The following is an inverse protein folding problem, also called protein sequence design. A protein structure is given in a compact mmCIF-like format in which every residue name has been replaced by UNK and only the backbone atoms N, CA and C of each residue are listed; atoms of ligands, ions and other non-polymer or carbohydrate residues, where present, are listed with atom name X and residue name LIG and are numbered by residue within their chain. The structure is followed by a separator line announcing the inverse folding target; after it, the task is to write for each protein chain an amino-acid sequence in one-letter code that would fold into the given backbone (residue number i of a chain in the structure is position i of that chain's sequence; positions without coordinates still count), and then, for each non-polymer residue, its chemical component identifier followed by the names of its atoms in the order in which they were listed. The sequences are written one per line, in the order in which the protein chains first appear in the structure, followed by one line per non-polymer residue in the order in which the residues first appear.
data_IF_753274475072
#
_entry.id   IF_753274475072
#
_cell.length_a   1.000
_cell.length_b   1.000
_cell.length_c   1.000
_cell.angle_alpha   90.00
_cell.angle_beta   90.00
_cell.angle_gamma   90.00
#
_symmetry.space_group_name_H-M   'P 1'
#
loop_
_entity.id
_entity.type
_entity.pdbx_description
1 polymer ?
#
# COMPACT_ATOMS: atom_id res chain seq x y z
N UNK A 1 9.35 -1.72 -9.08
CA UNK A 1 9.96 -3.29 -9.65
C UNK A 1 11.46 -3.75 -9.41
N UNK A 2 12.46 -2.90 -9.34
CA UNK A 2 13.10 -3.42 -7.65
C UNK A 2 13.18 -3.06 -6.94
N UNK A 3 11.88 -2.52 -6.39
CA UNK A 3 11.54 -2.90 -4.57
C UNK A 3 11.29 -4.24 -4.50
N UNK A 4 10.49 -4.81 -4.97
CA UNK A 4 9.96 -6.05 -5.28
C UNK A 4 11.12 -7.18 -5.61
N UNK A 5 11.63 -7.33 -6.51
CA UNK A 5 13.49 -7.85 -6.89
C UNK A 5 14.16 -7.87 -5.58
N UNK A 6 14.06 -6.75 -4.93
CA UNK A 6 15.30 -6.34 -3.57
C UNK A 6 14.42 -7.34 -2.33
N UNK A 7 13.00 -6.90 -2.41
CA UNK A 7 12.17 -8.03 -1.17
C UNK A 7 12.66 -9.18 -1.15
N UNK A 8 12.16 -10.07 -2.85
CA UNK A 8 12.39 -11.07 -2.54
C UNK A 8 14.23 -12.06 -2.72
N UNK A 9 14.81 -10.56 -3.09
CA UNK A 9 16.05 -11.47 -2.44
C UNK A 9 16.43 -11.58 -1.18
N UNK A 10 16.04 -10.26 -0.59
CA UNK A 10 16.08 -9.92 0.95
C UNK A 10 15.33 -11.30 1.80
N UNK A 11 14.13 -11.89 1.01
CA UNK A 11 13.39 -12.52 1.98
C UNK A 11 14.14 -14.08 2.22
N UNK A 12 14.52 -14.25 0.83
CA UNK A 12 15.37 -15.72 0.52
C UNK A 12 16.83 -15.96 1.88
N UNK A 13 17.13 -14.73 1.49
CA UNK A 13 18.65 -14.24 2.90
C UNK A 13 18.17 -14.23 3.76
N UNK A 14 17.54 -13.79 4.18
CA UNK A 14 17.10 -13.93 5.38
C UNK A 14 16.54 -15.63 6.12
N UNK A 15 15.92 -15.97 4.83
CA UNK A 15 15.46 -17.92 5.67
C UNK A 15 16.42 -18.25 5.04
N UNK A 16 17.46 -18.30 4.60
CA UNK A 16 18.62 -18.88 4.50
C UNK A 16 19.91 -18.72 5.49
N UNK A 17 19.64 -18.17 6.33
CA UNK A 17 20.47 -17.95 7.74
C UNK A 17 20.57 -19.25 8.51
N UNK A 18 21.52 -19.48 9.07
CA UNK A 18 21.37 -20.82 10.24
C UNK A 18 20.45 -20.49 11.15
N UNK A 19 20.08 -19.66 11.74
CA UNK A 19 19.09 -19.85 12.83
C UNK A 19 17.50 -20.14 12.19
N UNK A 20 17.69 -20.22 11.01
CA UNK A 20 15.70 -20.93 10.06
C UNK A 20 16.39 -22.71 9.92
N UNK A 21 17.36 -23.00 10.04
CA UNK A 21 18.02 -24.44 9.63
C UNK A 21 16.82 -25.56 10.41
N UNK A 22 16.58 -25.47 11.55
CA UNK A 22 15.12 -26.35 12.03
C UNK A 22 13.81 -26.08 11.74
N UNK A 23 13.54 -25.04 11.10
CA UNK A 23 12.73 -24.42 10.80
C UNK A 23 12.13 -24.07 9.38
N UNK A 24 12.96 -23.79 8.22
CA UNK A 24 12.46 -23.42 6.80
C UNK A 24 12.28 -24.30 5.64
N UNK A 25 12.38 -25.83 6.49
CA UNK A 25 12.01 -27.07 5.18
C UNK A 25 12.06 -26.66 3.72
N UNK A 26 11.25 -27.03 2.87
CA UNK A 26 11.45 -26.89 1.37
C UNK A 26 10.65 -25.63 0.63
N UNK A 27 11.14 -25.49 0.29
CA UNK A 27 11.02 -23.88 -0.34
C UNK A 27 9.53 -23.84 -1.08
N UNK A 28 8.72 -23.48 -1.10
CA UNK A 28 7.64 -23.70 -1.51
C UNK A 28 7.51 -22.68 -3.39
N UNK A 29 7.78 -21.32 -2.78
CA UNK A 29 8.24 -20.66 -3.77
C UNK A 29 9.22 -19.49 -3.32
N UNK A 30 9.58 -19.13 -5.08
CA UNK A 30 9.56 -19.71 -6.14
C UNK A 30 10.27 -21.41 -5.91
N UNK A 31 10.12 -22.00 -6.54
CA UNK A 31 10.09 -23.81 -6.60
C UNK A 31 11.43 -23.87 -7.71
N UNK A 32 12.31 -22.81 -7.93
CA UNK A 32 13.50 -22.65 -9.08
C UNK A 32 14.61 -22.08 -8.71
N UNK A 33 14.94 -21.55 -8.97
CA UNK A 33 16.45 -21.20 -8.37
C UNK A 33 16.40 -19.38 -9.59
N UNK A 34 16.30 -18.48 -8.84
CA UNK A 34 16.06 -17.34 -10.24
C UNK A 34 17.24 -16.85 -10.32
N UNK A 35 17.85 -16.45 -11.85
CA UNK A 35 19.44 -16.06 -11.14
C UNK A 35 19.15 -14.84 -12.46
N UNK A 36 17.83 -14.16 -12.59
CA UNK A 36 18.20 -13.24 -13.38
C UNK A 36 16.66 -11.92 -13.15
N UNK A 37 16.88 -10.82 -13.38
CA UNK A 37 16.17 -9.73 -12.98
C UNK A 37 14.92 -9.74 -13.89
N UNK A 38 14.88 -10.43 -14.81
CA UNK A 38 13.88 -11.07 -16.08
C UNK A 38 13.24 -12.33 -15.50
N UNK A 39 13.64 -13.33 -14.53
CA UNK A 39 12.57 -14.06 -14.40
C UNK A 39 12.20 -13.90 -12.92
N UNK A 40 12.78 -13.03 -12.38
CA UNK A 40 12.18 -12.40 -11.04
C UNK A 40 11.05 -11.12 -11.25
N UNK A 41 11.01 -10.72 -12.46
CA UNK A 41 10.19 -9.78 -12.96
C UNK A 41 8.67 -10.59 -13.52
N UNK A 42 8.82 -12.05 -14.15
CA UNK A 42 7.79 -13.08 -14.23
C UNK A 42 7.53 -13.44 -12.83
N UNK A 43 8.21 -13.72 -12.11
CA UNK A 43 7.92 -14.13 -10.91
C UNK A 43 6.95 -13.18 -10.22
N UNK A 44 7.03 -12.11 -10.57
CA UNK A 44 6.03 -10.80 -9.52
C UNK A 44 4.74 -10.82 -10.30
N UNK A 45 4.86 -10.85 -11.58
CA UNK A 45 3.78 -11.12 -12.41
C UNK A 45 2.86 -11.93 -12.38
N UNK A 46 3.38 -13.39 -12.20
CA UNK A 46 2.20 -14.27 -12.03
C UNK A 46 1.88 -14.40 -10.33
N UNK A 47 2.78 -13.62 -9.42
CA UNK A 47 2.40 -14.21 -8.13
C UNK A 47 2.21 -12.86 -7.28
N UNK A 48 2.32 -11.59 -7.50
CA UNK A 48 2.15 -10.53 -7.31
C UNK A 48 0.85 -10.62 -6.50
N UNK A 49 0.64 -9.60 -5.15
CA UNK A 49 -0.81 -9.62 -4.90
C UNK A 49 -0.78 -8.52 -4.13
N UNK A 50 -1.95 -8.43 -3.56
CA UNK A 50 -2.35 -6.73 -3.09
C UNK A 50 -2.02 -7.28 -1.72
N UNK A 51 -1.22 -6.32 -0.87
CA UNK A 51 -1.99 -5.59 0.55
C UNK A 51 -3.03 -5.39 1.32
N UNK A 52 -3.87 -5.52 0.73
CA UNK A 52 -5.58 -4.90 0.34
C UNK A 52 -5.37 -3.49 1.03
N UNK A 53 -4.63 -2.76 0.60
CA UNK A 53 -4.92 -1.18 0.64
C UNK A 53 -5.08 0.04 -0.21
N UNK A 54 -6.27 -0.22 -1.17
CA UNK A 54 -6.68 0.85 -1.72
C UNK A 54 -6.52 2.08 -1.51
N UNK A 55 -6.70 2.81 -1.93
CA UNK A 55 -6.58 4.66 -1.36
C UNK A 55 -6.44 5.21 -2.91
N UNK A 56 -6.79 6.76 -2.60
CA UNK A 56 -6.17 7.49 -3.45
C UNK A 56 -7.69 8.26 -4.53
N UNK A 57 -8.56 7.44 -4.93
CA UNK A 57 -9.30 7.19 -6.10
C UNK A 57 -10.30 8.95 -6.17
N UNK A 58 -10.48 9.36 -4.95
CA UNK A 58 -11.31 11.13 -4.48
C UNK A 58 -10.03 11.87 -3.81
N UNK A 59 -8.97 11.70 -4.47
CA UNK A 59 -7.61 12.84 -3.68
C UNK A 59 -8.17 14.12 -3.21
N UNK A 60 -7.63 13.98 -1.52
CA UNK A 60 -7.68 15.59 -0.90
C UNK A 60 -6.76 16.40 -2.06
N UNK A 61 -6.78 17.34 -2.23
CA UNK A 61 -5.64 18.17 -2.92
C UNK A 61 -6.17 19.53 -3.09
N UNK A 62 -5.60 20.65 -3.63
CA UNK A 62 -5.25 21.67 -4.07
C UNK A 62 -5.13 22.16 -5.57
N UNK A 63 -4.62 21.12 -5.71
CA UNK A 63 -4.48 21.41 -7.75
C UNK A 63 -6.17 20.76 -8.49
N UNK A 64 -6.20 20.80 -9.88
CA UNK A 64 -6.98 20.94 -10.47
C UNK A 64 -7.38 19.27 -10.79
N UNK A 65 -6.91 18.10 -10.37
CA UNK A 65 -6.97 17.27 -10.51
C UNK A 65 -7.34 16.47 -8.92
N UNK A 66 -7.61 17.21 -7.89
CA UNK A 66 -7.94 17.13 -6.67
C UNK A 66 -9.65 17.15 -6.57
N UNK A 67 -10.50 15.61 -6.21
CA UNK A 67 -11.88 15.56 -6.10
C UNK A 67 -12.32 16.21 -4.48
N UNK A 68 -11.54 16.36 -3.99
CA UNK A 68 -12.16 17.04 -2.50
C UNK A 68 -10.68 17.90 -2.21
N UNK A 69 -11.42 19.34 -1.17
CA UNK A 69 -10.56 19.97 -0.40
C UNK A 69 -9.89 19.50 1.06
N UNK A 70 -9.52 20.03 1.35
CA UNK A 70 -8.32 20.03 3.12
C UNK A 70 -9.46 19.28 4.02
N UNK A 71 -10.59 20.01 4.01
CA UNK A 71 -11.94 19.66 5.01
C UNK A 71 -12.75 18.20 4.34
N UNK A 72 -12.66 17.80 3.22
CA UNK A 72 -13.18 16.39 2.75
C UNK A 72 -14.16 16.76 1.65
N UNK A 73 -14.21 18.09 1.63
CA UNK A 73 -15.28 18.47 0.87
C UNK A 73 -15.41 18.58 -0.47
N UNK A 74 -16.29 17.70 -1.36
CA UNK A 74 -16.38 17.83 -2.94
C UNK A 74 -16.52 18.91 -3.47
N UNK A 75 -15.51 19.22 -4.49
CA UNK A 75 -15.42 20.20 -5.00
C UNK A 75 -16.73 20.49 -6.11
N UNK A 76 -17.24 21.81 -6.38
CA UNK A 76 -17.72 21.69 -6.99
C UNK A 76 -19.52 21.29 -6.61
N UNK A 77 -19.62 20.48 -5.53
CA UNK A 77 -20.81 20.32 -4.76
C UNK A 77 -21.21 20.68 -3.12
N UNK A 78 -22.48 21.29 -2.97
CA UNK A 78 -22.76 21.60 -2.00
C UNK A 78 -22.69 20.67 -1.08
N UNK A 79 -22.75 20.86 0.33
CA UNK A 79 -23.16 19.85 1.32
C UNK A 79 -22.95 18.46 1.14
N UNK A 80 -22.01 17.86 0.74
CA UNK A 80 -21.16 16.82 0.45
C UNK A 80 -19.60 16.28 0.79
N UNK A 81 -19.38 15.44 1.68
CA UNK A 81 -18.14 15.50 1.98
C UNK A 81 -17.77 13.58 2.24
N UNK A 82 -16.77 13.44 1.71
CA UNK A 82 -16.03 12.04 1.35
C UNK A 82 -15.03 11.99 2.41
N UNK A 83 -15.16 10.85 3.40
CA UNK A 83 -14.13 10.73 4.44
C UNK A 83 -13.73 9.06 4.53
N UNK A 84 -12.88 8.14 3.58
CA UNK A 84 -12.36 7.46 4.00
C UNK A 84 -10.68 7.34 2.89
N UNK A 85 -10.62 6.26 2.77
CA UNK A 85 -9.17 5.75 2.19
C UNK A 85 -8.96 6.49 1.19
N UNK A 86 -10.31 6.87 -0.09
CA UNK A 86 -10.35 7.31 -1.11
C UNK A 86 -9.86 8.97 -1.57
N UNK A 87 -9.91 9.82 0.25
CA UNK A 87 -9.31 10.70 0.07
C UNK A 87 -7.91 10.80 0.52
N UNK A 88 -7.21 9.91 0.67
CA UNK A 88 -5.64 10.13 0.77
C UNK A 88 -4.80 10.74 -0.70
N UNK A 89 -4.15 11.70 0.12
CA UNK A 89 -3.25 12.11 -1.49
C UNK A 89 -1.99 11.25 -1.88
N UNK A 90 -1.29 10.66 -0.92
CA UNK A 90 -0.53 9.80 -0.92
C UNK A 90 -0.81 8.88 0.16
N UNK A 91 -0.45 7.40 -0.28
CA UNK A 91 -0.52 5.80 0.50
C UNK A 91 0.28 6.19 1.84
N UNK A 92 0.24 5.90 2.65
CA UNK A 92 0.86 6.05 4.03
C UNK A 92 2.39 4.63 3.82
N UNK A 93 3.41 4.65 4.62
CA UNK A 93 3.81 3.56 4.85
C UNK A 93 3.07 2.89 6.40
N UNK A 94 3.32 1.66 5.68
CA UNK A 94 2.07 0.54 6.75
C UNK A 94 0.66 0.67 6.69
N UNK A 95 -0.17 -0.41 7.45
CA UNK A 95 -1.52 -0.65 6.94
C UNK A 95 -2.30 0.68 7.43
N UNK A 96 -3.31 0.72 6.17
CA UNK A 96 -4.28 2.08 6.46
C UNK A 96 -5.02 2.14 7.00
N UNK A 97 -5.28 0.67 8.16
CA UNK A 97 -6.59 1.04 9.29
C UNK A 97 -6.57 2.39 10.49
N UNK A 98 -5.26 2.36 10.45
CA UNK A 98 -4.92 3.93 11.51
C UNK A 98 -4.92 4.90 11.01
N UNK A 99 -4.09 5.28 9.67
CA UNK A 99 -4.44 6.37 9.35
C UNK A 99 -5.89 7.13 8.52
N UNK A 100 -6.53 6.05 8.19
CA UNK A 100 -8.23 6.38 8.13
C UNK A 100 -8.65 6.52 8.67
N UNK A 101 -8.71 5.93 10.11
CA UNK A 101 -9.68 5.96 11.67
C UNK A 101 -9.24 7.57 11.65
N UNK A 102 -7.59 8.06 11.72
CA UNK A 102 -7.21 9.16 12.31
C UNK A 102 -7.81 9.99 11.94
N UNK A 103 -8.04 10.22 10.14
CA UNK A 103 -8.12 11.39 9.36
C UNK A 103 -9.83 11.20 9.29
N UNK A 104 -10.60 10.72 9.71
CA UNK A 104 -11.75 10.35 9.83
C UNK A 104 -12.52 11.35 11.00
N UNK A 105 -11.24 11.27 12.31
CA UNK A 105 -11.23 11.65 13.54
C UNK A 105 -11.33 13.28 13.11
N UNK A 106 -10.00 13.59 12.34
CA UNK A 106 -9.61 14.62 12.64
C UNK A 106 -10.53 15.41 11.47
N UNK A 107 -11.10 15.01 10.50
CA UNK A 107 -12.40 15.81 9.81
C UNK A 107 -13.94 15.81 10.43
N UNK A 108 -14.03 14.65 11.65
CA UNK A 108 -15.20 14.77 12.40
C UNK A 108 -14.75 16.01 13.37
N UNK A 109 -14.24 15.81 14.36
CA UNK A 109 -13.43 17.67 14.87
C UNK A 109 -13.73 18.70 14.56
N UNK A 110 -13.22 18.99 12.87
CA UNK A 110 -13.42 20.17 11.99
C UNK A 110 -14.92 20.28 11.80
N UNK A 111 -15.70 19.22 11.79
CA UNK A 111 -17.38 19.59 11.72
C UNK A 111 -18.36 20.18 12.76
N UNK A 112 -17.62 19.55 13.83
CA UNK A 112 -18.30 19.88 14.99
C UNK A 112 -17.83 21.23 16.15
N UNK A 113 -16.90 21.94 15.74
CA UNK A 113 -16.32 23.07 16.11
C UNK A 113 -16.04 23.92 14.95
#
# INVERSE_FOLDING_TARGET
RSVMRSGIRMADDIVSQSAFDDYRGTRLRPTVDIDSDDQLDRFVREFAESAYHPSGTCRMGVDDGAVVDAAGLVRGVSGLRVVDASIMPEITNGNLNAPVVMMAEKISDSMLN
#
